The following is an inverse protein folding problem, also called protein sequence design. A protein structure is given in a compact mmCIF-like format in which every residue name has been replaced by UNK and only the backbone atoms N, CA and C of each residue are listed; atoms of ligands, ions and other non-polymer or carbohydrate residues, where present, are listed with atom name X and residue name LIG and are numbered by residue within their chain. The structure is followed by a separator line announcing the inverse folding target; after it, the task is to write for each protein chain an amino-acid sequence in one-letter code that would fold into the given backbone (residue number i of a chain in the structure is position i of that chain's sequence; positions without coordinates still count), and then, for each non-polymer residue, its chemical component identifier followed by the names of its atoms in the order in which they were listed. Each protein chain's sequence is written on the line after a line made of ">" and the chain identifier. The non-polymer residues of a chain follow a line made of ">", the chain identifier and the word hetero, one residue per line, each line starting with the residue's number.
data_IF_330742505264
#
_entry.id   IF_330742505264
#
_cell.length_a   1.000
_cell.length_b   1.000
_cell.length_c   1.000
_cell.angle_alpha   90.00
_cell.angle_beta   90.00
_cell.angle_gamma   90.00
#
_symmetry.space_group_name_H-M   'P 1'
#
loop_
_entity.id
_entity.type
_entity.pdbx_description
1 polymer ?
#
# COMPACT_ATOMS: atom_id res chain seq x y z
N UNK A 1 31.70 4.53 4.47
CA UNK A 1 30.06 4.72 4.42
C UNK A 1 29.73 3.29 5.01
N UNK A 2 28.90 3.22 6.07
CA UNK A 2 28.46 1.81 6.99
C UNK A 2 27.26 2.50 6.71
N UNK A 3 26.98 1.17 5.72
CA UNK A 3 25.33 0.94 5.49
C UNK A 3 25.09 0.22 6.69
N UNK A 4 24.41 0.58 7.36
CA UNK A 4 23.77 -0.26 8.39
C UNK A 4 22.25 -0.47 7.65
N UNK A 5 21.29 -1.43 8.57
CA UNK A 5 20.33 -1.35 8.20
C UNK A 5 19.11 -0.27 8.27
N UNK A 6 19.02 0.56 7.00
CA UNK A 6 17.84 1.30 6.95
C UNK A 6 15.98 0.54 7.65
N UNK A 7 16.02 0.46 8.64
CA UNK A 7 14.50 0.14 9.26
C UNK A 7 13.65 1.06 8.37
N UNK A 8 13.54 1.08 6.78
CA UNK A 8 12.00 1.60 6.65
C UNK A 8 11.17 0.51 5.76
N UNK A 9 10.42 0.44 5.90
CA UNK A 9 8.64 -0.01 5.33
C UNK A 9 8.47 0.83 3.89
N UNK A 10 9.02 -0.04 2.59
CA UNK A 10 7.94 0.58 1.26
C UNK A 10 6.90 -0.18 1.35
N UNK A 11 5.99 1.05 0.97
CA UNK A 11 4.52 0.44 1.35
C UNK A 11 3.45 1.68 0.25
N UNK A 12 2.64 0.95 0.00
CA UNK A 12 1.46 0.59 -1.30
C UNK A 12 0.03 1.29 -0.58
N UNK A 13 0.79 3.07 -0.67
CA UNK A 13 -0.53 3.47 0.26
C UNK A 13 -1.91 3.37 -0.92
N UNK A 14 -3.15 3.49 -0.55
CA UNK A 14 -3.93 3.99 -1.66
C UNK A 14 -5.26 4.78 -0.63
N UNK A 15 -6.22 5.67 -1.26
CA UNK A 15 -7.08 6.07 -0.35
C UNK A 15 -8.22 5.45 -0.59
N UNK A 16 -8.81 4.28 0.58
CA UNK A 16 -9.71 3.74 0.58
C UNK A 16 -10.79 4.33 0.40
N UNK A 17 -11.10 5.29 0.89
CA UNK A 17 -12.21 6.52 0.97
C UNK A 17 -12.74 6.54 -0.68
N UNK A 18 -12.08 6.22 -1.59
CA UNK A 18 -12.62 6.18 -2.98
C UNK A 18 -12.65 4.95 -4.05
N UNK A 19 -13.27 5.13 -5.06
CA UNK A 19 -13.12 4.04 -6.24
C UNK A 19 -11.76 4.25 -6.70
N UNK A 20 -11.13 3.08 -7.14
CA UNK A 20 -11.81 1.56 -6.92
C UNK A 20 -10.99 0.91 -5.87
N UNK A 21 -10.23 1.43 -4.97
CA UNK A 21 -9.76 1.21 -3.53
C UNK A 21 -11.08 0.85 -2.34
N UNK A 22 -11.92 1.49 -2.43
CA UNK A 22 -12.92 0.72 -1.68
C UNK A 22 -13.33 -0.78 -1.77
N UNK A 23 -13.00 -0.79 -2.96
CA UNK A 23 -13.80 -2.49 -3.25
C UNK A 23 -12.50 -2.86 -2.92
N UNK A 24 -12.86 -4.71 -1.70
CA UNK A 24 -11.81 -5.24 -1.15
C UNK A 24 -11.43 -5.79 -2.45
N UNK A 25 -11.95 -6.83 -3.33
CA UNK A 25 -11.73 -7.38 -4.25
C UNK A 25 -10.66 -6.62 -5.19
N UNK A 26 -10.29 -5.17 -5.40
CA UNK A 26 -9.58 -4.70 -6.00
C UNK A 26 -8.32 -4.35 -5.38
N UNK A 27 -8.20 -4.18 -3.94
CA UNK A 27 -7.01 -4.58 -3.24
C UNK A 27 -6.36 -5.72 -2.84
N UNK A 28 -7.38 -6.81 -2.70
CA UNK A 28 -6.66 -8.33 -2.94
C UNK A 28 -6.21 -8.44 -4.16
N UNK A 29 -6.95 -8.05 -5.19
CA UNK A 29 -5.92 -8.86 -6.67
C UNK A 29 -4.84 -7.54 -6.47
N UNK A 30 -4.57 -6.23 -6.31
CA UNK A 30 -3.47 -5.91 -6.18
C UNK A 30 -2.35 -6.54 -5.64
N UNK A 31 -2.73 -7.06 -4.42
CA UNK A 31 -1.87 -7.50 -3.42
C UNK A 31 -0.92 -8.61 -3.99
N UNK A 32 -1.98 -9.83 -4.81
CA UNK A 32 -1.88 -11.01 -5.56
C UNK A 32 -0.70 -10.80 -6.28
N UNK A 33 -0.88 -9.76 -7.55
CA UNK A 33 -0.89 -9.00 -8.79
C UNK A 33 0.76 -8.54 -8.15
N UNK A 34 1.53 -8.41 -7.38
CA UNK A 34 2.68 -7.97 -7.19
C UNK A 34 3.78 -9.51 -6.37
N UNK A 35 4.97 -9.61 -7.02
CA UNK A 35 6.07 -10.42 -7.05
C UNK A 35 6.68 -9.56 -5.92
N UNK A 36 6.23 -9.61 -4.74
CA UNK A 36 7.75 -9.09 -3.99
C UNK A 36 9.22 -10.12 -4.02
N UNK A 37 9.71 -10.84 -4.38
CA UNK A 37 10.35 -11.31 -3.91
C UNK A 37 11.14 -10.89 -5.57
N UNK A 38 10.33 -10.75 -6.87
CA UNK A 38 11.08 -10.33 -7.81
C UNK A 38 11.61 -8.80 -7.94
N UNK A 39 10.07 -8.10 -7.03
CA UNK A 39 10.93 -6.59 -6.69
C UNK A 39 12.42 -6.52 -5.54
N UNK A 40 12.27 -7.50 -5.16
CA UNK A 40 13.84 -7.82 -3.66
C UNK A 40 14.76 -7.63 -4.85
N UNK A 41 14.79 -8.78 -5.73
CA UNK A 41 16.25 -9.39 -6.59
C UNK A 41 15.94 -8.74 -7.35
N UNK A 42 15.40 -7.53 -7.94
CA UNK A 42 15.44 -6.60 -9.33
C UNK A 42 15.88 -5.47 -9.13
N UNK A 43 15.29 -5.00 -7.61
CA UNK A 43 15.54 -3.55 -7.14
C UNK A 43 16.70 -3.39 -6.13
N UNK A 44 16.83 -4.61 -5.37
CA UNK A 44 17.31 -4.38 -4.12
C UNK A 44 18.12 -5.02 -3.93
N UNK A 45 18.71 -6.05 -5.23
CA UNK A 45 19.61 -7.05 -5.16
C UNK A 45 20.17 -8.03 -4.42
N UNK A 46 18.74 -8.71 -3.60
CA UNK A 46 18.48 -9.77 -2.24
C UNK A 46 18.66 -8.55 -1.27
N UNK A 47 18.95 -7.87 -1.15
CA UNK A 47 19.63 -7.08 0.27
C UNK A 47 18.40 -6.56 1.00
N UNK A 48 17.38 -6.47 0.56
CA UNK A 48 15.55 -6.26 1.60
C UNK A 48 15.39 -7.51 2.01
N UNK A 49 14.31 -7.47 2.98
CA UNK A 49 13.76 -7.94 3.40
C UNK A 49 12.34 -7.43 3.10
N UNK A 50 11.41 -9.26 2.03
CA UNK A 50 10.11 -9.12 2.27
C UNK A 50 9.24 -8.74 3.10
N UNK A 51 8.44 -7.90 1.90
CA UNK A 51 7.59 -7.37 3.46
C UNK A 51 6.31 -8.10 3.66
N UNK A 52 5.89 -7.91 4.90
CA UNK A 52 5.17 -8.71 5.87
C UNK A 52 3.62 -8.45 4.94
N UNK A 53 2.77 -9.79 5.07
CA UNK A 53 1.10 -9.58 4.47
C UNK A 53 0.80 -8.69 5.28
N UNK A 54 0.97 -7.73 6.24
CA UNK A 54 0.61 -6.52 7.32
C UNK A 54 1.51 -5.45 7.22
N UNK A 55 1.57 -4.61 8.69
CA UNK A 55 1.95 -3.40 9.31
C UNK A 55 3.67 -4.01 10.30
N UNK A 56 2.84 -5.35 11.22
CA UNK A 56 4.26 -5.92 11.84
C UNK A 56 5.15 -6.36 11.68
N UNK A 57 6.30 -6.12 11.46
CA UNK A 57 7.45 -6.30 11.29
C UNK A 57 7.98 -7.61 11.49
N UNK A 58 8.71 -8.44 10.95
CA UNK A 58 8.75 -10.03 11.90
C UNK A 58 9.68 -9.87 12.50
N UNK A 59 10.79 -8.92 13.08
CA UNK A 59 10.98 -9.29 13.95
C UNK A 59 10.43 -8.78 15.61
N UNK A 60 9.07 -8.30 15.53
CA UNK A 60 8.35 -7.95 16.53
C UNK A 60 7.73 -9.00 17.22
N UNK A 61 7.56 -9.51 18.44
CA UNK A 61 6.78 -10.43 19.30
C UNK A 61 5.29 -10.23 18.71
N UNK A 62 4.79 -9.54 18.42
CA UNK A 62 2.95 -9.63 17.84
C UNK A 62 3.82 -10.16 16.22
N UNK A 63 4.12 -10.22 15.55
CA UNK A 63 4.26 -10.57 14.46
C UNK A 63 3.59 -12.44 14.25
N UNK A 64 2.57 -12.39 13.15
CA UNK A 64 1.95 -13.65 13.12
C UNK A 64 2.24 -14.59 11.44
N UNK A 65 3.13 -15.43 11.38
CA UNK A 65 4.10 -15.93 10.53
C UNK A 65 3.16 -16.71 9.58
N UNK A 66 1.80 -17.42 10.54
CA UNK A 66 1.17 -17.87 9.50
C UNK A 66 -0.02 -17.01 8.46
N UNK A 67 -0.02 -15.70 8.90
CA UNK A 67 -0.28 -14.29 7.71
C UNK A 67 0.76 -14.41 6.79
N UNK A 68 0.43 -15.12 5.26
CA UNK A 68 1.07 -15.16 4.13
C UNK A 68 -0.02 -14.47 2.97
N UNK A 69 0.88 -13.42 2.07
CA UNK A 69 0.30 -13.20 0.91
C UNK A 69 1.47 -13.08 -0.18
N UNK A 70 1.32 -14.37 -0.77
CA UNK A 70 2.03 -14.51 -1.95
C UNK A 70 1.85 -13.52 -3.10
N UNK A 71 2.26 -14.04 -4.17
CA UNK A 71 2.07 -13.60 -5.65
C UNK A 71 1.19 -14.62 -6.20
N UNK A 72 0.26 -14.01 -7.04
CA UNK A 72 -0.55 -15.27 -7.82
C UNK A 72 -1.41 -14.25 -8.51
N UNK A 73 -0.85 -14.03 -9.86
CA UNK A 73 -1.32 -12.95 -10.55
C UNK A 73 -2.73 -13.62 -11.37
N UNK A 74 -2.92 -15.08 -11.49
CA UNK A 74 -4.14 -15.94 -12.15
C UNK A 74 -5.12 -15.73 -10.92
N UNK A 75 -4.99 -16.01 -9.36
CA UNK A 75 -5.88 -15.72 -8.75
C UNK A 75 -5.90 -14.42 -8.53
N UNK A 76 -5.57 -13.75 -9.01
CA UNK A 76 -5.71 -11.54 -9.00
C UNK A 76 -6.65 -11.54 -9.83
N UNK A 77 -6.79 -12.38 -11.29
CA UNK A 77 -7.60 -11.71 -12.18
C UNK A 77 -9.28 -12.64 -11.70
N UNK A 78 -8.73 -14.01 -11.43
CA UNK A 78 -10.04 -14.57 -11.04
C UNK A 78 -10.89 -14.03 -10.24
N UNK A 79 -9.95 -13.21 -8.87
CA UNK A 79 -10.89 -12.49 -8.10
C UNK A 79 -11.88 -11.04 -8.47
N UNK A 80 -10.90 -10.84 -9.42
CA UNK A 80 -11.37 -9.40 -10.44
C UNK A 80 -12.78 -9.88 -11.10
N UNK A 81 -12.66 -10.99 -12.04
CA UNK A 81 -14.18 -11.76 -12.40
C UNK A 81 -15.00 -12.05 -12.02
N UNK A 82 -14.79 -12.47 -10.38
CA UNK A 82 -15.56 -13.21 -9.30
C UNK A 82 -16.38 -11.78 -8.85
N UNK A 83 -15.96 -10.41 -9.11
CA UNK A 83 -16.25 -9.39 -9.05
C UNK A 83 -17.29 -8.59 -9.71
N UNK A 84 -17.12 -9.25 -11.08
CA UNK A 84 -17.78 -8.60 -12.05
C UNK A 84 -16.50 -7.49 -12.79
N UNK A 85 -15.37 -7.90 -12.25
CA UNK A 85 -14.29 -6.67 -12.91
C UNK A 85 -13.59 -7.13 -14.10
N UNK A 86 -14.27 -6.73 -15.39
CA UNK A 86 -13.73 -7.57 -16.34
C UNK A 86 -13.15 -6.59 -17.59
N UNK A 87 -12.16 -6.71 -18.05
CA UNK A 87 -12.03 -5.81 -19.88
C UNK A 87 -13.29 -6.25 -20.39
N UNK A 88 -13.91 -4.97 -20.44
CA UNK A 88 -15.15 -5.30 -21.46
C UNK A 88 -15.01 -4.34 -22.80
N UNK A 89 -14.02 -3.37 -23.25
CA UNK A 89 -13.38 -3.04 -24.53
C UNK A 89 -12.31 -3.70 -25.16
N UNK A 90 -12.04 -4.35 -24.53
CA UNK A 90 -10.70 -5.35 -24.85
C UNK A 90 -9.35 -4.10 -24.61
N UNK A 91 -9.28 -2.93 -24.59
CA UNK A 91 -8.58 -2.13 -24.53
C UNK A 91 -7.29 -2.69 -23.14
N UNK A 92 -7.11 -3.67 -22.49
CA UNK A 92 -6.24 -4.42 -21.40
C UNK A 92 -7.03 -3.83 -20.00
N UNK A 93 -7.21 -2.84 -19.87
CA UNK A 93 -7.81 -2.13 -18.41
C UNK A 93 -9.00 -2.18 -18.58
N UNK A 94 -9.40 -3.31 -16.92
CA UNK A 94 -10.77 -3.41 -16.95
C UNK A 94 -11.12 -2.56 -16.06
N UNK A 95 -13.09 -2.60 -16.17
CA UNK A 95 -14.32 -1.90 -16.08
C UNK A 95 -14.81 -1.71 -14.32
N UNK A 96 -15.07 -1.03 -13.16
CA UNK A 96 -15.20 -1.35 -12.02
C UNK A 96 -16.36 -0.10 -12.55
N UNK A 97 -17.83 -0.64 -12.58
CA UNK A 97 -18.87 -0.13 -12.23
C UNK A 97 -19.19 1.04 -13.57
N UNK A 98 -18.39 0.35 -14.47
CA UNK A 98 -18.47 1.31 -16.24
C UNK A 98 -17.49 2.33 -16.46
N UNK A 99 -16.54 2.38 -15.26
CA UNK A 99 -14.92 3.27 -15.48
C UNK A 99 -13.68 2.23 -15.47
N UNK A 100 -12.75 2.51 -16.38
CA UNK A 100 -11.45 1.89 -15.94
C UNK A 100 -10.83 1.88 -14.80
N UNK A 101 -10.36 1.01 -14.22
CA UNK A 101 -9.38 0.77 -13.35
C UNK A 101 -7.63 1.47 -13.50
N UNK A 102 -8.19 2.94 -13.69
CA UNK A 102 -6.87 3.56 -14.01
C UNK A 102 -6.55 4.50 -12.97
N UNK A 103 -5.65 4.74 -12.62
CA UNK A 103 -5.34 6.05 -11.58
C UNK A 103 -4.30 6.39 -11.42
N UNK A 104 -3.30 7.24 -11.02
CA UNK A 104 -2.31 8.21 -10.54
C UNK A 104 -1.50 7.21 -9.31
N UNK A 105 -0.66 6.69 -9.44
CA UNK A 105 0.71 6.60 -8.62
C UNK A 105 1.96 7.30 -8.26
N UNK A 106 1.29 7.82 -7.48
CA UNK A 106 2.52 9.17 -7.08
C UNK A 106 3.70 8.73 -5.86
N UNK A 107 4.69 9.27 -6.69
CA UNK A 107 6.09 9.01 -6.00
C UNK A 107 6.93 10.41 -5.25
N UNK A 108 8.18 9.69 -4.65
CA UNK A 108 8.86 10.88 -4.36
C UNK A 108 9.85 10.71 -5.51
N UNK A 109 10.24 11.49 -6.50
CA UNK A 109 11.63 11.37 -7.42
C UNK A 109 12.37 11.79 -7.30
N UNK A 110 12.96 11.80 -5.57
CA UNK A 110 14.30 12.23 -5.38
C UNK A 110 15.32 10.84 -5.26
N UNK A 111 13.89 9.96 -5.04
CA UNK A 111 14.41 8.58 -4.67
C UNK A 111 13.98 7.61 -5.57
N UNK A 112 15.08 7.41 -6.46
CA UNK A 112 15.02 6.43 -7.48
C UNK A 112 15.36 5.16 -7.31
N UNK A 113 15.40 4.45 -5.97
CA UNK A 113 14.76 3.26 -6.04
C UNK A 113 13.22 2.98 -5.63
N UNK A 114 12.58 4.12 -5.14
CA UNK A 114 11.39 4.22 -4.81
C UNK A 114 10.72 4.38 -5.80
N UNK A 115 11.16 5.40 -7.26
CA UNK A 115 10.72 5.40 -8.46
C UNK A 115 10.61 4.03 -9.62
N UNK A 116 12.10 3.66 -9.57
CA UNK A 116 11.79 1.71 -9.96
C UNK A 116 11.34 0.81 -9.40
N UNK A 117 10.63 1.15 -8.25
CA UNK A 117 9.99 -0.06 -7.67
C UNK A 117 8.37 0.34 -8.16
N UNK A 118 8.28 1.59 -8.20
CA UNK A 118 6.41 1.90 -8.57
C UNK A 118 6.48 1.99 -10.14
N UNK A 119 7.56 1.77 -10.86
CA UNK A 119 7.52 1.33 -12.01
C UNK A 119 7.38 -0.20 -12.55
N UNK A 120 8.37 -0.50 -11.97
CA UNK A 120 7.85 -2.25 -11.65
C UNK A 120 6.15 -3.18 -10.99
N UNK A 121 5.82 -1.99 -9.73
CA UNK A 121 4.73 -2.77 -9.60
C UNK A 121 3.36 -1.83 -10.59
N UNK A 122 3.74 -1.03 -11.42
CA UNK A 122 2.71 -0.55 -12.34
C UNK A 122 2.58 -1.86 -13.66
N UNK A 123 3.86 -2.12 -13.62
CA UNK A 123 3.87 -3.56 -14.72
C UNK A 123 2.98 -4.12 -14.42
N UNK A 124 3.38 -4.49 -12.86
CA UNK A 124 2.91 -6.20 -12.90
C UNK A 124 1.27 -5.85 -12.93
N UNK A 125 1.14 -4.74 -12.32
CA UNK A 125 -0.88 -4.24 -11.58
C UNK A 125 -1.25 -4.52 -13.27
N UNK A 126 -0.42 -4.00 -14.83
CA UNK A 126 -0.71 -4.09 -15.91
C UNK A 126 -1.27 -5.63 -16.45
N UNK A 127 -0.32 -6.46 -15.41
CA UNK A 127 -0.95 -8.08 -16.40
C UNK A 127 -2.13 -8.03 -16.03
N UNK A 128 -2.57 -7.84 -14.64
CA UNK A 128 -4.03 -8.13 -14.04
C UNK A 128 -5.18 -6.69 -14.60
N UNK A 129 -5.05 -6.17 -15.24
CA UNK A 129 -6.03 -5.14 -15.95
C UNK A 129 -5.97 -4.11 -15.22
N UNK A 130 -5.00 -4.04 -14.53
CA UNK A 130 -5.19 -2.16 -13.30
C UNK A 130 -4.07 -1.36 -13.78
N UNK A 131 -4.25 -0.33 -13.97
CA UNK A 131 -3.60 0.97 -14.63
C UNK A 131 -3.00 1.88 -13.84
N UNK A 132 -1.89 1.48 -13.46
CA UNK A 132 -1.46 2.82 -12.24
C UNK A 132 -0.35 3.41 -13.08
N UNK A 133 -0.69 4.65 -13.25
CA UNK A 133 0.04 5.71 -14.04
C UNK A 133 1.50 6.34 -12.96
N UNK A 134 2.47 6.10 -13.12
CA UNK A 134 3.60 6.51 -11.95
C UNK A 134 3.53 8.00 -12.46
N UNK A 135 3.91 9.28 -11.43
CA UNK A 135 3.86 10.51 -11.66
C UNK A 135 4.50 10.51 -10.12
N UNK A 136 5.92 11.19 -10.81
CA UNK A 136 7.04 11.39 -9.33
C UNK A 136 7.32 13.01 -9.74
N UNK A 137 7.16 13.35 -8.44
CA UNK A 137 7.25 14.67 -7.76
C UNK A 137 8.12 15.04 -7.04
N UNK A 138 8.71 16.31 -6.60
CA UNK A 138 9.56 16.46 -5.17
C UNK A 138 9.01 16.79 -3.99
N UNK A 139 9.76 15.89 -3.33
CA UNK A 139 9.86 15.51 -2.04
C UNK A 139 8.46 16.47 -1.26
N UNK A 140 8.85 17.65 -0.93
CA UNK A 140 7.41 18.79 -0.20
C UNK A 140 6.28 18.40 -1.10
N UNK A 141 6.56 18.37 -2.37
CA UNK A 141 4.65 17.76 -3.08
C UNK A 141 4.10 16.65 -2.86
N UNK A 142 5.11 15.62 -2.95
CA UNK A 142 4.76 14.04 -2.44
C UNK A 142 4.63 14.76 -1.07
N UNK A 143 4.77 14.62 0.13
CA UNK A 143 4.67 15.11 1.46
C UNK A 143 3.16 15.91 1.55
N UNK A 144 2.96 16.66 0.77
CA UNK A 144 1.97 17.48 1.22
C UNK A 144 0.34 16.83 0.09
N UNK A 145 0.57 16.17 -0.54
CA UNK A 145 0.10 15.43 -1.22
C UNK A 145 -0.84 14.10 -0.46
N UNK A 146 0.41 13.22 0.55
CA UNK A 146 0.19 12.04 1.15
C UNK A 146 -0.33 12.55 2.62
N UNK A 147 0.26 13.22 3.32
CA UNK A 147 0.20 14.09 4.23
C UNK A 147 0.35 15.42 4.57
N UNK A 148 -0.54 16.18 4.00
CA UNK A 148 -0.83 17.41 4.50
C UNK A 148 -0.68 17.86 6.02
N UNK A 149 0.59 18.55 5.88
CA UNK A 149 0.72 18.85 7.35
C UNK A 149 1.37 18.54 8.41
N UNK A 150 1.33 17.19 7.89
CA UNK A 150 1.51 16.09 8.87
C UNK A 150 0.57 15.98 9.90
N UNK A 151 -0.53 16.35 9.64
CA UNK A 151 -2.23 15.91 9.91
C UNK A 151 -3.02 15.41 9.28
N UNK A 152 -3.72 13.89 9.44
CA UNK A 152 -4.54 13.24 8.78
C UNK A 152 -5.65 14.19 8.77
N UNK A 153 -6.07 14.81 10.09
CA UNK A 153 -7.32 15.52 9.72
C UNK A 153 -7.43 16.62 8.46
N UNK A 154 -6.05 16.92 8.01
CA UNK A 154 -6.65 17.84 6.82
C UNK A 154 -7.27 16.77 5.50
N UNK A 155 -6.99 15.76 5.56
CA UNK A 155 -7.46 14.51 4.42
C UNK A 155 -6.17 14.22 3.61
N UNK A 156 -6.42 14.16 2.59
CA UNK A 156 -5.23 13.52 2.03
C UNK A 156 -5.51 13.90 0.08
N UNK A 157 -4.51 13.79 -0.53
CA UNK A 157 -4.64 14.42 -1.84
C UNK A 157 -3.98 13.33 -2.86
N UNK A 158 -4.03 12.22 -2.99
CA UNK A 158 -3.83 10.93 -3.69
C UNK A 158 -4.47 10.06 -4.28
N UNK A 159 -4.03 9.33 -5.29
CA UNK A 159 -5.12 8.04 -5.17
C UNK A 159 -4.15 6.69 -4.84
N UNK A 160 -3.04 6.61 -5.37
CA UNK A 160 -2.24 5.65 -5.21
C UNK A 160 -0.98 6.50 -4.78
N UNK A 161 -0.15 6.11 -3.79
CA UNK A 161 1.46 6.36 -3.29
C UNK A 161 1.84 5.43 -2.90
N UNK A 162 3.28 5.67 -3.25
CA UNK A 162 4.02 4.93 -2.25
C UNK A 162 4.98 5.90 -1.16
N UNK A 163 4.82 5.36 0.29
CA UNK A 163 5.30 5.78 1.27
C UNK A 163 5.85 4.67 2.59
N UNK A 164 6.42 5.38 3.38
CA UNK A 164 7.20 4.18 4.21
C UNK A 164 7.24 4.97 5.80
N UNK A 165 7.31 3.95 6.90
CA UNK A 165 7.73 4.62 7.69
C UNK A 165 8.98 3.95 8.58
N UNK A 166 9.38 5.20 9.25
CA UNK A 166 10.26 4.38 9.88
C UNK A 166 10.40 3.71 11.36
N UNK A 167 11.57 2.88 11.86
CA UNK A 167 11.63 1.97 12.36
C UNK A 167 11.40 2.12 13.92
N UNK A 168 11.31 3.25 14.27
CA UNK A 168 10.46 2.95 15.28
C UNK A 168 8.76 3.12 15.37
N UNK A 169 8.35 3.62 14.50
CA UNK A 169 6.71 3.18 13.85
C UNK A 169 6.33 1.63 14.19
N UNK A 170 6.96 1.00 12.99
CA UNK A 170 7.42 0.01 12.58
C UNK A 170 7.77 -1.46 13.42
N UNK A 171 8.57 -0.98 14.49
CA UNK A 171 9.10 -2.11 15.65
C UNK A 171 8.32 -2.06 16.52
N UNK A 172 7.27 -0.80 16.78
CA UNK A 172 6.48 -0.81 17.49
C UNK A 172 4.53 -1.48 17.41
N UNK A 173 4.20 -2.46 17.73
CA UNK A 173 3.29 -2.46 17.29
C UNK A 173 1.93 -2.30 17.89
N UNK A 174 2.05 -1.19 19.22
CA UNK A 174 0.92 -0.56 19.67
C UNK A 174 0.83 0.71 18.69
N UNK A 175 1.71 0.94 17.62
CA UNK A 175 1.70 2.13 16.66
C UNK A 175 0.81 1.54 15.31
N UNK A 176 0.55 0.27 15.32
CA UNK A 176 -0.52 -0.61 14.57
C UNK A 176 -2.05 0.13 14.50
N UNK A 177 -2.10 0.23 15.73
CA UNK A 177 -3.41 0.94 15.48
C UNK A 177 -3.52 2.61 15.16
N UNK A 178 -2.59 2.77 15.53
CA UNK A 178 -2.36 4.39 14.99
C UNK A 178 -2.35 4.83 13.33
N UNK A 179 -2.09 3.60 12.31
CA UNK A 179 -2.37 3.43 11.26
C UNK A 179 -3.38 2.71 10.58
N UNK A 180 -4.51 2.14 11.11
CA UNK A 180 -5.78 1.62 10.77
C UNK A 180 -6.21 2.27 11.50
N UNK A 181 -6.57 3.18 12.81
CA UNK A 181 -8.10 3.24 13.14
C UNK A 181 -8.42 4.53 12.80
N UNK A 182 -9.87 4.18 12.45
CA UNK A 182 -10.68 5.10 11.45
C UNK A 182 -11.01 6.83 12.20
N UNK A 183 -11.02 6.64 13.55
CA UNK A 183 -11.34 7.78 14.56
C UNK A 183 -9.56 8.80 14.34
N UNK A 184 -9.42 9.56 14.06
CA UNK A 184 -8.24 10.26 13.77
C UNK A 184 -7.68 10.77 14.88
N UNK A 185 -8.52 11.07 16.22
CA UNK A 185 -8.06 11.36 17.50
C UNK A 185 -6.88 10.09 18.01
N UNK A 186 -7.09 8.83 17.25
CA UNK A 186 -6.58 7.56 17.44
C UNK A 186 -5.86 7.10 16.56
N UNK A 187 -6.08 6.96 15.20
CA UNK A 187 -5.48 7.09 13.47
C UNK A 187 -4.78 7.97 13.35
N UNK A 188 -4.06 8.47 13.96
CA UNK A 188 -3.24 10.22 13.59
C UNK A 188 -2.67 9.52 12.45
N UNK A 189 -1.73 8.47 11.75
CA UNK A 189 -1.13 8.48 10.97
C UNK A 189 -1.85 6.82 9.72
N UNK A 190 -2.63 7.06 9.63
CA UNK A 190 -4.34 6.60 9.11
C UNK A 190 -4.08 7.30 7.67
N UNK A 191 -3.18 7.09 7.19
CA UNK A 191 -3.08 7.85 5.64
C UNK A 191 -3.24 7.37 4.55
N UNK A 192 -4.13 5.99 5.06
CA UNK A 192 -5.16 5.11 3.62
C UNK A 192 -6.74 5.73 3.57
N UNK A 193 -7.09 6.23 4.45
CA UNK A 193 -8.69 6.16 5.15
C UNK A 193 -9.35 4.81 5.50
N UNK A 194 -8.40 4.25 5.67
CA UNK A 194 -8.93 2.48 6.23
C UNK A 194 -10.22 2.67 7.39
N UNK A 195 -10.86 1.99 7.37
CA UNK A 195 -12.09 2.22 8.49
C UNK A 195 -12.71 0.66 8.15
N UNK A 196 -12.48 0.51 9.97
CA UNK A 196 -13.21 -1.19 9.57
C UNK A 196 -13.16 -1.19 11.58
N UNK A 197 -15.07 -1.11 11.81
CA UNK A 197 -15.47 -1.22 13.45
C UNK A 197 -14.63 -2.26 13.98
N UNK A 198 -14.67 -3.72 13.80
CA UNK A 198 -14.21 -4.70 14.84
C UNK A 198 -12.26 -4.09 14.67
N UNK A 199 -11.59 -3.51 13.64
CA UNK A 199 -10.24 -3.07 13.72
C UNK A 199 -10.35 -2.14 14.71
N UNK A 200 -11.02 -1.15 14.52
CA UNK A 200 -11.36 0.14 15.62
C UNK A 200 -11.53 -0.46 17.25
N UNK A 201 -12.28 -1.39 16.96
CA UNK A 201 -12.87 -1.93 18.76
C UNK A 201 -11.47 -2.93 19.59
N UNK A 202 -10.69 -3.67 18.04
CA UNK A 202 -9.68 -4.36 18.91
C UNK A 202 -8.46 -3.21 19.20
N UNK A 203 -8.31 -1.97 18.45
CA UNK A 203 -7.15 -0.88 18.48
C UNK A 203 -7.27 -0.45 19.62
N UNK A 204 -8.45 -0.12 20.49
CA UNK A 204 -8.54 0.92 21.54
C UNK A 204 -8.24 0.16 22.48
N UNK A 205 -8.37 -1.78 22.68
CA UNK A 205 -8.09 -2.37 24.35
C UNK A 205 -7.00 -2.57 24.09
N UNK A 206 -5.54 -2.01 23.73
CA UNK A 206 -4.52 -2.31 23.42
C UNK A 206 -3.35 -1.05 23.68
N UNK A 207 -4.01 0.27 23.81
CA UNK A 207 -3.43 1.18 23.97
C UNK A 207 -2.93 1.11 25.78
N UNK A 208 -1.92 1.14 26.07
CA UNK A 208 -1.46 0.99 27.79
C UNK A 208 -2.28 2.24 28.06
N UNK A 209 -2.54 2.16 29.49
CA UNK A 209 -3.51 3.21 30.27
C UNK A 209 -1.95 3.70 30.93
#
# INVERSE_FOLDING_TARGET
>A
MSQGPLYTTQMLNYDMTKPPFDRPEVRQAMSLAIDRQDLVDTIYLGAATLGSAGWIHPASPLFNAEVVTGSDPARAQQILEDAGIADSDGDGVRELDGAPISFEFLVNGDDSLRLRLAELVSEMLAEVGIQATVSAVEQATWEEAVWPGFDVTQGRNYEMAMWGWSAPVQADAVRFGTLIHSDPAFGNLNLTGYANSEADFFTLRRAPR
#
